data_IF_613619874862
#
_entry.id   IF_613619874862
#
_cell.length_a   1.000
_cell.length_b   1.000
_cell.length_c   1.000
_cell.angle_alpha   90.00
_cell.angle_beta   90.00
_cell.angle_gamma   90.00
#
_symmetry.space_group_name_H-M   'P 1'
#
loop_
_entity.id
_entity.type
_entity.pdbx_description
1 polymer ?
#
# COMPACT_ATOMS: atom_id res chain seq x y z
N UNK A 1 4.02 -4.60 -19.88
CA UNK A 1 3.39 -3.58 -19.60
C UNK A 1 2.13 -3.94 -18.80
N UNK A 2 1.24 -3.77 -19.13
CA UNK A 2 -0.14 -4.23 -19.18
C UNK A 2 -0.67 -5.55 -18.04
N UNK A 3 0.07 -5.97 -18.61
CA UNK A 3 -0.50 -7.45 -17.69
C UNK A 3 0.27 -7.03 -16.18
N UNK A 4 1.38 -6.43 -16.06
CA UNK A 4 2.09 -6.49 -14.68
C UNK A 4 1.37 -5.23 -13.99
N UNK A 5 0.50 -4.27 -14.58
CA UNK A 5 -0.73 -2.94 -14.02
C UNK A 5 -1.80 -4.08 -14.00
N UNK A 6 -2.24 -4.67 -14.24
CA UNK A 6 -3.65 -5.60 -14.19
C UNK A 6 -3.02 -6.62 -13.13
N UNK A 7 -1.92 -6.89 -12.41
CA UNK A 7 -1.92 -7.97 -11.80
C UNK A 7 -2.05 -7.08 -10.16
N UNK A 8 -0.95 -6.16 -10.69
CA UNK A 8 -0.71 -5.29 -9.12
C UNK A 8 -2.37 -4.48 -8.83
N UNK A 9 -3.07 -4.46 -9.70
CA UNK A 9 -4.25 -3.78 -9.43
C UNK A 9 -5.20 -5.00 -8.10
N UNK A 10 -5.60 -6.10 -9.24
CA UNK A 10 -6.09 -7.31 -9.00
C UNK A 10 -5.44 -8.01 -7.20
N UNK A 11 -4.53 -7.33 -6.96
CA UNK A 11 -3.37 -7.62 -6.06
C UNK A 11 -3.57 -6.39 -4.75
N UNK A 12 -3.83 -5.50 -4.83
CA UNK A 12 -3.98 -4.23 -4.18
C UNK A 12 -5.40 -4.22 -3.50
N UNK A 13 -6.48 -4.91 -4.72
CA UNK A 13 -7.92 -4.97 -4.40
C UNK A 13 -7.99 -6.34 -3.57
N UNK A 14 -7.84 -7.49 -4.14
CA UNK A 14 -7.63 -8.10 -3.03
C UNK A 14 -7.13 -8.24 -1.82
N UNK A 15 -6.05 -7.56 -1.02
CA UNK A 15 -5.86 -7.56 0.02
C UNK A 15 -6.37 -6.55 0.66
N UNK A 16 -6.97 -5.31 0.29
CA UNK A 16 -7.75 -4.49 0.45
C UNK A 16 -9.50 -4.79 1.35
N UNK A 17 -9.66 -6.10 0.29
CA UNK A 17 -11.08 -6.54 0.37
C UNK A 17 -10.71 -7.71 1.74
N UNK A 18 -9.82 -8.32 1.97
CA UNK A 18 -9.56 -9.30 2.82
C UNK A 18 -9.29 -8.06 4.19
N UNK A 19 -8.85 -7.39 4.16
CA UNK A 19 -8.49 -6.62 5.00
C UNK A 19 -9.98 -5.90 5.78
N UNK A 20 -10.65 -5.51 5.01
CA UNK A 20 -11.93 -5.03 5.32
C UNK A 20 -12.58 -5.97 5.84
N UNK A 21 -12.93 -7.28 5.79
CA UNK A 21 -13.69 -8.58 5.75
C UNK A 21 -12.41 -8.93 7.35
N UNK A 22 -11.60 -8.68 7.65
CA UNK A 22 -10.72 -8.87 8.90
C UNK A 22 -10.07 -10.53 8.77
N UNK A 23 -9.67 -11.10 7.63
CA UNK A 23 -9.13 -12.02 7.54
C UNK A 23 -7.82 -11.71 6.78
N UNK A 24 -7.13 -10.99 6.65
CA UNK A 24 -5.72 -10.62 5.78
C UNK A 24 -4.87 -10.91 7.28
N UNK A 25 -4.99 -9.81 8.32
CA UNK A 25 -3.71 -10.28 9.50
C UNK A 25 -4.12 -11.90 9.46
N UNK A 26 -5.11 -12.88 9.84
CA UNK A 26 -4.86 -13.96 9.82
C UNK A 26 -4.16 -14.91 8.85
N UNK A 27 -4.25 -14.85 7.60
CA UNK A 27 -3.55 -15.04 6.27
C UNK A 27 -2.35 -14.78 6.68
N UNK A 28 -1.75 -13.53 7.05
CA UNK A 28 -0.58 -13.04 7.04
C UNK A 28 0.30 -13.95 8.11
N UNK A 29 -0.20 -14.11 9.15
CA UNK A 29 0.15 -14.92 10.49
C UNK A 29 0.28 -16.09 10.06
N UNK A 30 0.11 -17.08 8.86
CA UNK A 30 0.66 -18.76 8.47
C UNK A 30 1.28 -18.84 7.28
N UNK A 31 0.87 -17.26 6.40
CA UNK A 31 1.85 -16.91 5.16
C UNK A 31 3.34 -16.16 5.73
N UNK A 32 3.35 -15.82 6.31
CA UNK A 32 4.57 -14.80 7.25
C UNK A 32 5.29 -13.55 6.22
N UNK A 33 6.48 -13.80 5.97
CA UNK A 33 6.41 -12.87 4.94
C UNK A 33 6.18 -12.74 3.90
N UNK A 34 5.89 -13.71 2.91
CA UNK A 34 5.25 -14.22 1.80
C UNK A 34 3.46 -12.82 1.37
N UNK A 35 2.64 -12.46 2.77
CA UNK A 35 1.56 -11.86 2.98
C UNK A 35 2.26 -10.35 2.67
N UNK A 36 3.63 -10.18 3.69
CA UNK A 36 3.91 -8.67 3.93
C UNK A 36 4.94 -8.24 2.74
N UNK A 37 5.66 -9.10 2.19
CA UNK A 37 6.49 -8.54 1.12
C UNK A 37 5.88 -7.87 -0.49
N UNK A 38 4.36 -8.58 -0.53
CA UNK A 38 4.25 -8.28 -2.20
C UNK A 38 3.06 -6.54 -1.72
N UNK A 39 2.77 -6.60 -2.64
CA UNK A 39 2.12 -4.97 -2.65
C UNK A 39 0.89 -5.50 -2.07
N UNK A 40 0.65 -6.39 -1.73
CA UNK A 40 -0.89 -7.02 -1.19
C UNK A 40 -0.77 -6.24 0.59
N UNK A 41 0.82 -6.59 1.23
CA UNK A 41 0.99 -6.12 2.39
C UNK A 41 0.99 -4.42 2.59
N UNK A 42 1.58 -4.44 1.86
CA UNK A 42 1.33 -2.70 1.72
C UNK A 42 -0.61 -2.18 1.29
N UNK A 43 -1.06 -2.57 0.95
CA UNK A 43 -2.82 -2.43 0.31
C UNK A 43 -3.14 -2.63 1.97
N UNK A 44 -3.07 -3.77 2.73
CA UNK A 44 -3.75 -4.16 3.91
C UNK A 44 -2.85 -2.85 4.94
N UNK A 45 -2.02 -2.53 4.75
CA UNK A 45 -1.10 -1.73 5.85
C UNK A 45 -1.72 -0.11 5.71
N UNK A 46 -2.38 0.26 4.56
CA UNK A 46 -3.47 1.39 4.56
C UNK A 46 -4.62 1.58 4.81
N UNK A 47 -5.09 0.01 4.20
CA UNK A 47 -6.83 -0.10 4.91
C UNK A 47 -7.01 -0.21 6.00
N UNK A 48 -5.53 -1.00 6.71
CA UNK A 48 -6.40 -0.76 8.31
C UNK A 48 -6.57 0.15 9.22
N UNK A 49 -5.61 1.35 8.90
CA UNK A 49 -5.78 3.07 9.48
C UNK A 49 -7.04 3.26 8.96
N UNK A 50 -7.89 3.35 7.99
CA UNK A 50 -8.74 4.08 6.80
C UNK A 50 -9.71 2.88 8.00
N UNK A 51 -10.20 1.91 8.54
CA UNK A 51 -10.97 1.54 9.16
C UNK A 51 -10.42 1.70 10.63
N UNK A 52 -9.95 1.52 11.67
CA UNK A 52 -9.77 1.92 12.37
C UNK A 52 -9.87 3.27 12.88
N UNK A 53 -9.34 4.28 12.16
CA UNK A 53 -9.55 5.59 12.64
C UNK A 53 -10.57 6.36 11.94
N UNK A 54 -11.99 5.26 11.09
CA UNK A 54 -12.99 6.13 10.84
C UNK A 54 -13.75 6.90 11.66
N UNK A 55 -13.73 6.53 13.09
CA UNK A 55 -14.26 7.46 13.83
C UNK A 55 -13.25 8.87 13.99
N UNK A 56 -12.32 8.96 13.96
CA UNK A 56 -11.69 10.38 13.96
C UNK A 56 -11.92 10.99 12.70
N UNK A 57 -13.03 10.70 12.11
CA UNK A 57 -13.53 11.24 11.00
C UNK A 57 -12.39 11.38 9.69
N UNK A 58 -12.87 12.09 8.90
CA UNK A 58 -12.37 11.50 7.10
C UNK A 58 -10.95 12.33 6.91
N UNK A 59 -10.82 13.48 7.65
CA UNK A 59 -9.55 14.82 7.43
C UNK A 59 -8.66 14.10 8.65
N UNK A 60 -8.61 14.25 10.13
CA UNK A 60 -7.73 14.19 11.03
C UNK A 60 -8.02 12.85 11.41
N UNK A 61 -8.52 11.78 11.00
CA UNK A 61 -8.62 10.56 11.29
C UNK A 61 -7.76 9.83 10.04
N UNK A 62 -9.63 9.08 9.49
CA UNK A 62 -8.86 8.05 7.98
C UNK A 62 -7.63 8.67 6.90
N UNK A 63 -7.93 9.95 6.15
CA UNK A 63 -7.31 10.29 5.45
C UNK A 63 -5.61 10.60 6.39
N UNK A 64 -5.69 11.64 7.42
CA UNK A 64 -4.38 11.51 7.83
C UNK A 64 -3.40 10.21 8.25
N UNK A 65 -3.99 9.50 8.73
CA UNK A 65 -3.47 8.03 9.22
C UNK A 65 -3.02 6.82 8.33
N UNK A 66 -3.62 6.84 7.06
CA UNK A 66 -3.20 6.77 5.69
C UNK A 66 -2.29 6.84 5.18
N UNK A 67 -1.96 8.76 5.54
CA UNK A 67 -0.94 9.09 4.70
C UNK A 67 0.36 9.02 5.24
N UNK A 68 0.29 8.67 7.19
CA UNK A 68 1.44 7.93 7.76
C UNK A 68 2.09 7.06 6.80
N UNK A 69 1.69 6.07 6.19
CA UNK A 69 2.04 4.59 5.95
C UNK A 69 2.03 5.32 4.54
N UNK A 70 1.23 5.64 3.62
CA UNK A 70 1.79 6.23 2.31
C UNK A 70 2.43 6.92 2.21
N UNK A 71 2.67 8.27 2.70
CA UNK A 71 3.28 9.44 2.50
C UNK A 71 4.91 8.98 1.78
N UNK A 72 5.80 8.37 3.15
CA UNK A 72 7.31 8.21 2.80
C UNK A 72 7.74 7.26 1.66
N UNK A 73 6.50 6.17 1.02
CA UNK A 73 6.55 5.26 -0.29
C UNK A 73 6.00 6.33 -1.55
N UNK A 74 5.82 7.55 -0.96
CA UNK A 74 5.23 8.65 -2.22
C UNK A 74 6.62 9.60 -2.77
N UNK A 75 7.49 9.95 -1.10
CA UNK A 75 8.29 11.02 -0.86
C UNK A 75 9.44 9.97 -1.60
N UNK A 76 9.50 8.73 -1.23
CA UNK A 76 10.95 8.50 -1.62
C UNK A 76 10.97 7.42 -3.07
N UNK A 77 9.87 7.28 -3.65
CA UNK A 77 9.57 6.52 -4.65
C UNK A 77 9.64 7.65 -5.63
N UNK A 78 8.93 8.47 -5.48
CA UNK A 78 9.13 9.21 -6.33
C UNK A 78 10.66 10.37 -6.46
N UNK A 79 10.97 10.68 -5.62
CA UNK A 79 12.62 11.08 -5.37
C UNK A 79 13.61 10.18 -6.59
N UNK A 80 13.33 8.87 -6.00
CA UNK A 80 14.21 7.73 -6.07
C UNK A 80 14.16 7.58 -8.48
N UNK A 81 12.70 7.57 -8.30
CA UNK A 81 12.25 7.67 -10.02
C UNK A 81 12.54 8.80 -10.81
N UNK A 82 12.25 10.08 -10.32
CA UNK A 82 13.19 11.51 -10.58
C UNK A 82 14.41 11.42 -10.55
N UNK A 83 15.20 11.12 -9.86
CA UNK A 83 17.11 10.88 -9.83
C UNK A 83 17.22 9.60 -10.97
N UNK A 84 17.06 8.48 -10.48
CA UNK A 84 17.10 7.88 -11.86
C UNK A 84 16.48 7.90 -13.18
N UNK A 85 15.87 8.67 -13.29
CA UNK A 85 15.43 9.55 -14.65
C UNK A 85 16.27 10.63 -15.12
N UNK A 86 16.87 11.21 -14.52
CA UNK A 86 17.49 12.24 -14.46
C UNK A 86 18.91 11.75 -15.12
N UNK A 87 19.69 10.93 -14.45
CA UNK A 87 20.40 9.84 -14.73
C UNK A 87 20.93 9.50 -16.07
N UNK A 88 19.18 8.76 -16.70
CA UNK A 88 19.13 8.56 -17.47
C UNK A 88 18.87 9.34 -18.76
N UNK A 89 18.79 10.28 -18.52
CA UNK A 89 18.54 11.44 -19.47
C UNK A 89 20.06 12.09 -20.02
N UNK A 90 21.26 11.91 -18.94
CA UNK A 90 22.72 12.51 -18.96
C UNK A 90 23.41 11.20 -19.42
N UNK A 91 22.87 9.98 -19.62
CA UNK A 91 23.88 9.00 -20.59
C UNK A 91 23.39 8.64 -21.79
#
# INVERSE_FOLDING_TARGET
DELAGSVSVLLIFLGTLLTGLGVYDRIGRNAGAGSIVPITGFANSVCSPAIEFKTEGWIYGTAAKMFIVAGPIIVFGVLAGTAVGLIYLLL
#
